data_IF_727152571343
#
_entry.id   IF_727152571343
#
_cell.length_a   1.000
_cell.length_b   1.000
_cell.length_c   1.000
_cell.angle_alpha   90.00
_cell.angle_beta   90.00
_cell.angle_gamma   90.00
#
_symmetry.space_group_name_H-M   'P 1'
#
loop_
_entity.id
_entity.type
_entity.pdbx_description
1 polymer ?
#
# COMPACT_ATOMS: atom_id res chain seq x y z
N UNK A 1 16.07 -0.46 14.71
CA UNK A 1 16.17 -0.12 13.06
C UNK A 1 17.16 0.74 12.52
N UNK A 2 17.15 0.56 11.28
CA UNK A 2 18.00 1.50 10.83
C UNK A 2 17.52 2.72 9.30
N UNK A 3 18.19 3.79 9.33
CA UNK A 3 17.84 4.96 8.91
C UNK A 3 18.30 5.28 7.63
N UNK A 4 17.77 6.00 6.34
CA UNK A 4 18.48 6.39 5.22
C UNK A 4 18.32 7.84 5.61
N UNK A 5 19.81 8.43 5.75
CA UNK A 5 19.56 9.93 6.05
C UNK A 5 19.77 10.88 4.82
N UNK A 6 18.40 10.76 3.69
CA UNK A 6 17.89 11.62 3.33
C UNK A 6 17.27 12.92 3.51
N UNK A 7 16.48 13.39 2.72
CA UNK A 7 16.22 14.67 3.24
C UNK A 7 14.94 14.66 4.24
N UNK A 8 13.97 13.44 3.65
CA UNK A 8 13.06 13.24 4.98
C UNK A 8 12.90 12.74 5.68
N UNK A 9 14.35 11.97 5.93
CA UNK A 9 14.73 11.17 7.11
C UNK A 9 13.69 9.70 7.10
N UNK A 10 13.85 8.59 7.09
CA UNK A 10 13.59 7.09 6.39
C UNK A 10 13.91 5.86 6.74
N UNK A 11 13.00 5.41 8.34
CA UNK A 11 13.29 3.98 8.38
C UNK A 11 13.39 2.87 7.56
N UNK A 12 14.71 2.41 7.50
CA UNK A 12 14.42 1.17 6.11
C UNK A 12 14.13 0.17 6.43
N UNK A 13 14.82 -0.33 7.92
CA UNK A 13 14.74 -1.54 8.38
C UNK A 13 14.94 -1.61 9.69
N UNK A 14 14.07 -2.79 10.25
CA UNK A 14 13.88 -2.81 11.89
C UNK A 14 14.77 -4.42 11.79
N UNK A 15 15.31 -4.45 13.23
CA UNK A 15 15.93 -5.59 13.49
C UNK A 15 15.48 -5.37 14.81
N UNK A 16 14.44 -7.01 15.31
CA UNK A 16 13.59 -6.71 16.25
C UNK A 16 14.92 -8.26 17.29
N UNK A 17 15.03 -7.91 17.92
CA UNK A 17 15.60 -8.89 19.14
C UNK A 17 14.56 -10.01 20.22
N UNK A 18 14.24 -10.77 19.64
CA UNK A 18 12.99 -11.32 20.42
C UNK A 18 13.73 -12.17 21.62
N UNK A 19 13.68 -11.43 22.93
CA UNK A 19 14.47 -11.91 23.69
C UNK A 19 13.90 -12.51 25.40
N UNK A 20 12.49 -12.07 25.06
CA UNK A 20 11.31 -11.76 25.93
C UNK A 20 10.10 -12.53 25.54
N UNK A 21 9.16 -13.11 26.02
CA UNK A 21 7.12 -13.53 26.49
C UNK A 21 6.76 -12.69 27.10
N UNK A 22 5.72 -12.09 26.15
CA UNK A 22 4.80 -10.89 26.78
C UNK A 22 3.66 -11.75 27.29
N UNK A 23 3.98 -12.15 28.88
CA UNK A 23 2.46 -12.49 29.48
C UNK A 23 1.30 -11.23 29.93
N UNK A 24 0.34 -11.65 30.58
CA UNK A 24 -0.71 -10.70 30.38
C UNK A 24 -0.20 -10.50 32.04
N UNK A 25 -0.88 -8.75 32.20
CA UNK A 25 -0.09 -7.98 33.19
C UNK A 25 0.92 -7.25 32.98
N UNK A 26 1.66 -7.32 31.73
CA UNK A 26 2.96 -6.71 31.15
C UNK A 26 4.20 -7.22 32.18
N UNK A 27 4.23 -8.63 32.13
CA UNK A 27 5.13 -9.64 32.77
C UNK A 27 5.87 -9.74 31.14
N UNK A 28 7.12 -9.94 31.61
CA UNK A 28 7.98 -10.41 30.71
C UNK A 28 8.96 -11.25 30.72
N UNK A 29 9.17 -12.50 30.02
CA UNK A 29 9.68 -13.98 30.87
C UNK A 29 10.56 -14.33 29.68
N UNK A 30 11.85 -14.22 30.37
CA UNK A 30 12.94 -14.20 29.23
C UNK A 30 12.37 -15.90 27.93
N UNK A 31 12.95 -15.69 27.35
CA UNK A 31 12.59 -16.66 26.20
C UNK A 31 14.10 -17.61 26.77
N UNK A 32 13.43 -18.93 26.59
CA UNK A 32 14.43 -20.39 27.01
C UNK A 32 15.45 -20.24 25.43
N UNK A 33 14.55 -19.86 24.27
CA UNK A 33 15.52 -20.10 23.06
C UNK A 33 15.68 -18.03 22.63
N UNK A 34 16.39 -17.76 22.23
CA UNK A 34 16.41 -16.36 21.57
C UNK A 34 16.04 -16.45 20.25
N UNK A 35 16.03 -15.67 19.69
CA UNK A 35 15.46 -15.49 17.97
C UNK A 35 16.20 -13.64 17.38
N UNK A 36 15.91 -13.72 16.20
CA UNK A 36 16.38 -12.81 15.23
C UNK A 36 14.66 -12.54 14.23
N UNK A 37 14.31 -11.19 14.47
CA UNK A 37 12.84 -10.82 13.56
C UNK A 37 13.37 -9.51 12.62
N UNK A 38 13.46 -9.84 11.49
CA UNK A 38 14.02 -8.54 10.58
C UNK A 38 12.89 -8.41 9.75
N UNK A 39 12.42 -6.47 10.00
CA UNK A 39 11.14 -6.26 8.72
C UNK A 39 12.30 -5.10 7.86
N UNK A 40 12.36 -5.74 6.59
CA UNK A 40 13.01 -4.05 5.37
C UNK A 40 11.64 -4.27 4.83
N UNK A 41 10.91 -3.15 4.29
CA UNK A 41 9.84 -2.25 3.97
C UNK A 41 10.31 -2.27 2.45
N UNK A 42 9.78 -2.93 1.10
CA UNK A 42 10.12 -3.71 -0.20
C UNK A 42 10.29 -2.16 -0.55
N UNK A 43 8.99 -1.37 -0.55
CA UNK A 43 8.29 -0.46 -1.20
C UNK A 43 9.27 0.79 -1.22
N UNK A 44 9.66 0.78 0.18
CA UNK A 44 10.58 1.93 0.84
C UNK A 44 12.10 2.17 0.81
N UNK A 45 12.43 0.75 0.58
CA UNK A 45 13.94 0.98 0.29
C UNK A 45 13.81 1.16 -1.18
N UNK A 46 13.11 0.83 -2.07
CA UNK A 46 12.68 0.58 -3.13
C UNK A 46 12.60 2.50 -3.73
N UNK A 47 12.32 2.88 -2.88
CA UNK A 47 11.98 4.19 -2.58
C UNK A 47 13.16 5.10 -3.00
N UNK A 48 14.04 4.31 -1.88
CA UNK A 48 15.56 5.32 -1.58
C UNK A 48 16.54 5.22 -2.48
N UNK A 49 16.56 3.48 -3.13
CA UNK A 49 17.21 2.88 -4.21
C UNK A 49 17.10 3.30 -5.53
N UNK A 50 15.58 3.93 -5.91
CA UNK A 50 15.42 4.17 -7.08
C UNK A 50 15.22 5.93 -7.12
N UNK A 51 15.91 6.67 -6.02
CA UNK A 51 15.58 8.51 -5.94
C UNK A 51 14.61 8.87 -5.74
N UNK A 52 13.43 8.08 -5.24
CA UNK A 52 11.79 8.80 -5.44
C UNK A 52 11.89 9.75 -4.41
N UNK A 53 10.27 10.70 -4.17
CA UNK A 53 10.69 10.97 -3.22
C UNK A 53 9.28 10.13 -2.53
N UNK A 54 8.44 9.63 -3.12
CA UNK A 54 7.34 8.66 -2.56
C UNK A 54 7.50 7.20 -2.73
N UNK A 55 7.11 6.58 -1.97
CA UNK A 55 6.92 5.13 -2.22
C UNK A 55 5.98 4.84 -3.45
N UNK A 56 4.98 5.98 -3.87
CA UNK A 56 3.85 5.77 -4.82
C UNK A 56 4.76 6.35 -6.20
N UNK A 57 5.68 7.03 -6.05
CA UNK A 57 6.60 7.04 -7.50
C UNK A 57 7.48 5.91 -8.01
N UNK A 58 7.66 4.70 -7.12
CA UNK A 58 8.06 3.50 -7.74
C UNK A 58 7.79 3.12 -8.70
N UNK A 59 8.38 2.35 -9.18
CA UNK A 59 7.87 1.13 -10.37
C UNK A 59 6.92 0.57 -10.39
N UNK A 60 6.73 -0.15 -9.29
CA UNK A 60 5.46 -1.11 -8.83
C UNK A 60 3.82 -0.31 -8.65
N UNK A 61 4.61 1.19 -8.65
CA UNK A 61 3.09 1.32 -8.64
C UNK A 61 2.79 2.69 -9.58
N UNK A 62 3.86 3.00 -10.23
CA UNK A 62 3.78 4.13 -11.45
C UNK A 62 2.72 3.68 -12.50
N UNK A 63 2.76 2.33 -12.88
CA UNK A 63 1.82 2.04 -13.85
C UNK A 63 0.27 1.82 -13.04
N UNK A 64 0.06 1.51 -12.04
CA UNK A 64 -1.24 1.65 -11.63
C UNK A 64 -1.91 3.26 -11.40
N UNK A 65 -0.86 4.28 -10.88
CA UNK A 65 -1.36 5.42 -10.86
C UNK A 65 -1.90 6.09 -12.56
N UNK A 66 -0.67 5.43 -12.99
CA UNK A 66 -0.94 6.78 -14.48
C UNK A 66 -2.45 6.08 -15.15
N UNK A 67 -3.15 4.78 -15.12
CA UNK A 67 -4.26 4.24 -15.27
C UNK A 67 -5.11 4.95 -14.49
N UNK A 68 -4.97 5.20 -13.38
CA UNK A 68 -6.19 5.94 -12.73
C UNK A 68 -6.25 7.33 -12.62
N UNK A 69 -5.05 8.13 -13.42
CA UNK A 69 -5.23 9.11 -13.99
C UNK A 69 -5.63 9.77 -15.13
N UNK A 70 -5.48 8.65 -16.09
CA UNK A 70 -6.31 8.13 -17.38
C UNK A 70 -7.33 8.49 -17.24
N UNK A 71 -7.56 7.43 -16.41
CA UNK A 71 -9.47 7.37 -15.79
C UNK A 71 -10.34 8.55 -15.48
N UNK A 72 -9.31 9.26 -14.45
CA UNK A 72 -9.51 10.85 -14.19
C UNK A 72 -10.03 11.85 -14.81
N UNK A 73 -11.21 13.09 -14.49
CA UNK A 73 -11.27 14.17 -15.59
C UNK A 73 -10.23 15.00 -15.24
N UNK A 74 -9.99 15.72 -16.56
CA UNK A 74 -9.05 16.77 -16.70
C UNK A 74 -8.76 17.85 -15.72
N UNK A 75 -9.26 17.89 -14.98
CA UNK A 75 -8.82 18.84 -13.59
C UNK A 75 -8.14 18.31 -12.65
N UNK A 76 -8.78 16.86 -12.31
CA UNK A 76 -8.16 16.08 -11.47
C UNK A 76 -6.56 15.61 -11.89
N UNK A 77 -6.23 15.22 -13.35
CA UNK A 77 -5.30 14.73 -13.61
C UNK A 77 -4.24 15.88 -14.17
N UNK A 78 -4.52 17.38 -14.07
CA UNK A 78 -3.67 18.39 -14.27
C UNK A 78 -3.01 18.88 -12.89
N UNK A 79 -4.44 18.88 -11.72
CA UNK A 79 -3.76 19.11 -10.46
C UNK A 79 -2.84 17.93 -9.80
N UNK A 80 -3.23 16.73 -9.98
CA UNK A 80 -2.63 15.61 -9.81
C UNK A 80 -1.12 15.84 -10.20
N UNK A 81 -0.74 16.43 -8.63
CA UNK A 81 1.07 16.38 -8.75
C UNK A 81 1.58 15.26 -8.19
N UNK A 82 2.60 14.60 -7.96
CA UNK A 82 3.41 13.40 -7.44
C UNK A 82 3.21 13.74 -5.96
N UNK A 83 2.54 13.24 -5.51
CA UNK A 83 2.01 13.66 -4.15
C UNK A 83 1.32 14.88 -3.07
N UNK A 84 1.38 15.92 -4.09
CA UNK A 84 0.88 17.10 -3.35
C UNK A 84 -0.46 17.23 -3.16
N UNK A 85 -1.19 18.31 -2.24
CA UNK A 85 -2.88 18.40 -2.34
C UNK A 85 -3.89 17.20 -2.11
N UNK A 86 -4.88 17.73 -2.47
CA UNK A 86 -6.31 16.53 -2.28
C UNK A 86 -6.42 15.51 -3.22
N UNK A 87 -6.08 15.43 -4.59
CA UNK A 87 -6.14 15.20 -5.63
C UNK A 87 -4.84 14.15 -5.28
N UNK A 88 -3.64 13.82 -5.20
CA UNK A 88 -2.78 13.20 -5.16
C UNK A 88 -2.59 12.34 -4.44
N UNK A 89 -3.38 12.75 -2.83
CA UNK A 89 -4.22 11.64 -1.72
C UNK A 89 -4.95 10.89 -2.31
N UNK A 90 -5.98 11.22 -2.94
CA UNK A 90 -7.44 10.37 -3.34
C UNK A 90 -6.32 9.43 -4.25
N UNK A 91 -5.47 9.82 -5.50
CA UNK A 91 -4.88 8.73 -6.36
C UNK A 91 -4.25 7.53 -5.64
N UNK A 92 -3.46 8.19 -4.51
CA UNK A 92 -2.36 7.26 -3.53
C UNK A 92 -3.15 6.01 -2.95
N UNK A 93 -4.55 6.47 -2.47
CA UNK A 93 -5.24 5.77 -1.56
C UNK A 93 -5.96 4.97 -2.58
N UNK A 94 -6.50 4.95 -3.67
CA UNK A 94 -6.81 4.38 -4.70
C UNK A 94 -5.82 3.34 -4.89
N UNK A 95 -4.83 3.47 -5.31
CA UNK A 95 -3.77 2.16 -5.32
C UNK A 95 -2.97 1.93 -4.81
N UNK A 96 -2.98 2.33 -3.49
CA UNK A 96 -2.85 1.59 -2.17
C UNK A 96 -3.74 0.31 -1.85
N UNK A 97 -4.97 0.97 -1.89
CA UNK A 97 -6.48 0.46 -1.81
C UNK A 97 -6.59 -1.27 -2.62
N UNK A 98 -6.20 -0.85 -3.99
CA UNK A 98 -6.18 -1.43 -5.37
C UNK A 98 -5.64 -3.13 -4.96
N UNK A 99 -4.67 -2.72 -4.68
CA UNK A 99 -3.34 -3.39 -4.63
C UNK A 99 -3.74 -4.63 -3.16
N UNK A 100 -3.98 -4.00 -2.07
CA UNK A 100 -4.78 -4.64 -1.18
C UNK A 100 -6.18 -5.84 -1.45
N UNK A 101 -6.97 -4.90 -2.32
CA UNK A 101 -8.07 -5.95 -2.60
C UNK A 101 -7.86 -7.24 -3.85
N UNK A 102 -6.60 -6.69 -4.34
CA UNK A 102 -6.48 -7.43 -5.31
C UNK A 102 -5.84 -8.73 -4.80
N UNK A 103 -4.76 -8.44 -4.07
CA UNK A 103 -4.10 -10.20 -3.45
C UNK A 103 -4.96 -10.45 -2.52
N UNK A 104 -5.75 -9.71 -1.01
CA UNK A 104 -7.02 -10.34 -0.23
C UNK A 104 -7.87 -11.28 -1.28
N UNK A 105 -8.64 -10.94 -2.35
CA UNK A 105 -9.29 -12.32 -2.79
C UNK A 105 -8.95 -12.77 -3.90
N UNK A 106 -7.60 -13.15 -4.12
CA UNK A 106 -7.04 -13.74 -4.92
C UNK A 106 -6.25 -14.92 -3.61
N UNK A 107 -6.15 -14.39 -2.48
CA UNK A 107 -5.71 -15.51 -1.10
C UNK A 107 -7.41 -15.92 -0.79
N UNK A 108 -8.11 -15.56 -1.10
CA UNK A 108 -10.02 -16.36 -1.25
C UNK A 108 -10.43 -15.82 -0.18
N UNK A 109 -10.32 -14.10 0.45
CA UNK A 109 -10.96 -13.22 1.22
C UNK A 109 -11.92 -12.19 0.24
N UNK A 110 -13.26 -13.06 0.70
CA UNK A 110 -14.12 -12.09 -0.31
C UNK A 110 -14.66 -11.14 0.78
N UNK A 111 -15.59 -10.11 -0.31
CA UNK A 111 -15.98 -8.99 0.63
C UNK A 111 -17.42 -9.55 1.24
N UNK A 112 -17.54 -9.34 2.87
CA UNK A 112 -18.30 -9.93 3.54
C UNK A 112 -18.56 -8.69 4.42
N UNK A 113 -19.73 -9.13 5.65
CA UNK A 113 -19.89 -8.02 6.52
C UNK A 113 -19.15 -8.16 8.13
N UNK A 114 -18.60 -8.98 7.99
CA UNK A 114 -17.43 -9.55 9.33
C UNK A 114 -15.91 -9.82 9.06
N UNK A 115 -15.53 -9.87 10.25
CA UNK A 115 -13.74 -9.95 9.73
C UNK A 115 -13.42 -9.17 8.95
N UNK A 116 -12.74 -10.07 8.11
CA UNK A 116 -11.34 -10.17 7.18
C UNK A 116 -12.45 -9.52 6.06
N UNK A 117 -13.14 -10.30 5.39
CA UNK A 117 -13.98 -9.26 4.63
C UNK A 117 -14.63 -8.34 4.51
N UNK A 118 -15.55 -7.44 5.92
CA UNK A 118 -15.54 -6.75 6.51
C UNK A 118 -14.41 -5.58 5.66
N UNK A 119 -13.19 -5.75 5.86
CA UNK A 119 -11.89 -4.61 5.95
C UNK A 119 -11.75 -4.60 4.46
N UNK A 120 -12.06 -6.06 3.36
CA UNK A 120 -11.89 -5.65 1.80
C UNK A 120 -13.05 -5.08 1.50
N UNK A 121 -14.28 -5.16 1.67
CA UNK A 121 -15.67 -4.62 1.60
C UNK A 121 -15.08 -2.85 1.62
N UNK A 122 -14.72 -2.35 3.13
CA UNK A 122 -14.53 -1.22 3.44
C UNK A 122 -13.59 -0.65 2.46
N UNK A 123 -12.30 -1.22 2.04
CA UNK A 123 -11.42 -0.58 1.03
C UNK A 123 -12.01 -0.32 -0.10
N UNK A 124 -12.64 -1.51 -0.56
CA UNK A 124 -13.43 -1.14 -1.67
C UNK A 124 -14.70 0.05 -1.94
N UNK A 125 -15.23 0.27 -0.80
CA UNK A 125 -15.83 1.07 -0.71
C UNK A 125 -15.13 2.94 -0.54
N UNK A 126 -14.43 2.85 -0.07
CA UNK A 126 -13.17 3.66 0.14
C UNK A 126 -12.82 4.16 -1.11
N UNK A 127 -11.93 3.67 -1.51
CA UNK A 127 -11.20 3.17 -2.89
C UNK A 127 -12.65 4.28 -4.34
N UNK A 128 -13.47 3.57 -4.44
CA UNK A 128 -14.61 4.18 -5.21
C UNK A 128 -14.94 5.39 -5.12
N UNK A 129 -15.16 5.73 -3.51
CA UNK A 129 -15.64 7.19 -3.33
C UNK A 129 -14.40 7.56 -3.23
N UNK A 130 -13.12 7.94 -3.30
CA UNK A 130 -12.28 8.58 -3.82
C UNK A 130 -12.39 9.12 -5.13
N UNK A 131 -12.51 7.73 -6.19
CA UNK A 131 -12.74 7.77 -7.57
C UNK A 131 -14.22 8.71 -7.49
N UNK A 132 -14.93 8.66 -7.21
CA UNK A 132 -15.74 9.92 -7.04
C UNK A 132 -15.59 11.18 -6.97
N UNK A 133 -14.54 11.39 -5.91
CA UNK A 133 -14.07 12.79 -5.84
C UNK A 133 -12.71 12.94 -7.26
N UNK A 134 -12.87 12.47 -7.88
CA UNK A 134 -11.98 12.34 -9.76
C UNK A 134 -12.69 12.55 -10.34
N UNK A 135 -14.15 12.66 -10.70
CA UNK A 135 -14.80 12.58 -11.78
C UNK A 135 -14.98 11.28 -12.38
N UNK A 136 -14.60 10.06 -11.99
CA UNK A 136 -14.92 8.60 -11.82
C UNK A 136 -16.16 8.00 -11.41
N UNK A 137 -17.20 8.25 -12.38
CA UNK A 137 -18.73 8.12 -12.03
C UNK A 137 -19.26 6.52 -11.87
N UNK A 138 -18.92 5.73 -13.04
CA UNK A 138 -18.57 4.22 -13.41
C UNK A 138 -18.02 3.47 -12.44
N UNK A 139 -18.42 1.91 -12.52
CA UNK A 139 -17.51 1.13 -11.71
C UNK A 139 -16.40 1.21 -12.10
N UNK A 140 -15.26 1.79 -11.76
CA UNK A 140 -13.49 1.34 -12.53
C UNK A 140 -12.60 0.84 -11.86
N UNK A 141 -12.67 0.32 -10.57
CA UNK A 141 -11.66 -0.57 -9.50
C UNK A 141 -11.52 -2.05 -10.18
N UNK A 142 -12.32 -2.30 -11.35
CA UNK A 142 -12.12 -3.74 -11.93
C UNK A 142 -11.41 -3.66 -12.74
N UNK A 143 -10.69 -2.30 -13.81
CA UNK A 143 -9.77 -1.85 -14.48
C UNK A 143 -8.50 -1.80 -14.16
N UNK A 144 -8.53 -1.38 -12.67
CA UNK A 144 -6.59 -1.70 -12.40
C UNK A 144 -6.40 -3.38 -11.74
N UNK A 145 -7.14 -4.37 -11.80
CA UNK A 145 -6.93 -5.50 -11.33
C UNK A 145 -5.25 -6.38 -11.93
N UNK A 146 -5.92 -6.29 -13.28
CA UNK A 146 -4.95 -6.63 -14.78
C UNK A 146 -3.86 -5.32 -14.46
N UNK A 147 -3.80 -4.28 -14.46
CA UNK A 147 -2.66 -3.64 -13.70
C UNK A 147 -1.55 -4.17 -12.67
N UNK A 148 -2.58 -4.22 -12.05
CA UNK A 148 -1.98 -4.87 -10.81
C UNK A 148 -1.63 -5.87 -10.72
N UNK A 149 -2.24 -7.15 -11.47
CA UNK A 149 -1.79 -8.32 -11.87
C UNK A 149 -0.25 -8.13 -12.61
N UNK A 150 0.16 -7.77 -14.07
CA UNK A 150 0.94 -7.87 -14.57
C UNK A 150 2.07 -6.96 -13.47
N UNK A 151 1.61 -5.58 -12.75
CA UNK A 151 2.99 -5.35 -12.27
C UNK A 151 3.95 -6.88 -11.12
N UNK A 152 2.58 -7.08 -10.73
CA UNK A 152 3.27 -8.21 -9.74
C UNK A 152 3.33 -9.88 -10.48
N UNK A 153 3.10 -9.91 -11.36
CA UNK A 153 3.11 -11.26 -11.78
C UNK A 153 4.71 -11.93 -11.68
N UNK A 154 5.69 -11.33 -12.00
CA UNK A 154 6.91 -12.41 -11.05
C UNK A 154 7.36 -12.52 -10.04
N UNK A 155 7.17 -11.78 -9.20
CA UNK A 155 7.05 -12.98 -7.58
C UNK A 155 5.89 -13.02 -6.79
N UNK A 156 4.87 -12.94 -7.86
CA UNK A 156 3.33 -13.87 -7.54
C UNK A 156 2.56 -14.30 -8.95
N UNK A 157 3.00 -15.01 -9.44
CA UNK A 157 2.14 -15.77 -10.66
C UNK A 157 1.18 -16.74 -10.65
#
# INVERSE_FOLDING_TARGET
EIFFNGPDGVEIWNLVFTQFDRKDKGVLDPLPSKNIDTGMGLERIARVVQGKKTNFEIDSFGPIIDVILNLSDSVSRRTATHGVGQVGQKVRAIADHIRAVTFAISDGVLPSNEERGYVIRKLIRKAFWYGRGLGLEKPFLYKLVPVVAKVMEKPYP
#
